data_IF_246030412837
#
_entry.id   IF_246030412837
#
_cell.length_a   1.000
_cell.length_b   1.000
_cell.length_c   1.000
_cell.angle_alpha   90.00
_cell.angle_beta   90.00
_cell.angle_gamma   90.00
#
_symmetry.space_group_name_H-M   'P 1'
#
loop_
_entity.id
_entity.type
_entity.pdbx_description
1 polymer ?
#
# COMPACT_ATOMS: atom_id res chain seq x y z
N UNK A 1 24.45 32.71 -45.46
CA UNK A 1 22.96 32.68 -44.35
C UNK A 1 23.36 30.95 -44.10
N UNK A 2 23.74 30.37 -42.89
CA UNK A 2 23.87 29.05 -42.90
C UNK A 2 24.39 28.84 -41.59
N UNK A 3 23.64 28.96 -40.22
CA UNK A 3 24.05 28.72 -39.14
C UNK A 3 22.61 28.25 -37.91
N UNK A 4 21.79 28.56 -37.84
CA UNK A 4 20.72 28.88 -37.29
C UNK A 4 19.63 27.67 -37.15
N UNK A 5 20.07 26.45 -37.57
CA UNK A 5 19.21 25.16 -37.21
C UNK A 5 19.93 23.79 -35.79
N UNK A 6 21.07 24.37 -35.95
CA UNK A 6 21.80 23.21 -35.11
C UNK A 6 21.13 23.55 -33.68
N UNK A 7 20.89 24.96 -33.05
CA UNK A 7 20.28 24.84 -31.58
C UNK A 7 19.22 24.07 -30.87
N UNK A 8 18.24 23.86 -32.09
CA UNK A 8 16.78 23.10 -31.55
C UNK A 8 17.15 22.03 -31.69
N UNK A 9 17.91 21.07 -32.54
CA UNK A 9 18.06 19.58 -31.89
C UNK A 9 18.78 19.10 -31.05
N UNK A 10 19.76 20.00 -30.39
CA UNK A 10 20.58 19.88 -29.14
C UNK A 10 19.30 20.22 -27.66
N UNK A 11 18.65 21.13 -28.09
CA UNK A 11 17.80 21.42 -26.74
C UNK A 11 16.64 20.46 -26.45
N UNK A 12 16.58 19.90 -27.92
CA UNK A 12 15.26 19.03 -27.37
C UNK A 12 16.07 17.26 -27.00
N UNK A 13 17.35 17.41 -27.66
CA UNK A 13 17.93 15.88 -26.88
C UNK A 13 18.34 15.98 -25.85
N UNK A 14 18.61 17.41 -24.89
CA UNK A 14 19.06 17.32 -23.85
C UNK A 14 17.76 16.96 -22.66
N UNK A 15 16.46 17.45 -22.94
CA UNK A 15 15.43 17.53 -22.63
C UNK A 15 14.59 16.12 -22.57
N UNK A 16 14.78 15.36 -23.40
CA UNK A 16 14.32 13.89 -23.51
C UNK A 16 15.41 13.14 -22.84
N UNK A 17 16.85 13.71 -22.85
CA UNK A 17 17.96 12.63 -21.86
C UNK A 17 17.31 13.12 -20.23
N UNK A 18 17.34 14.29 -20.13
CA UNK A 18 16.56 14.58 -18.62
C UNK A 18 15.50 13.89 -17.96
N UNK A 19 14.71 13.87 -19.12
CA UNK A 19 13.09 13.03 -18.41
C UNK A 19 13.07 11.91 -18.77
N UNK A 20 14.36 11.56 -19.07
CA UNK A 20 14.68 9.67 -19.26
C UNK A 20 15.16 9.22 -18.19
N UNK A 21 16.23 10.35 -17.78
CA UNK A 21 16.99 10.18 -16.18
C UNK A 21 15.63 9.81 -15.11
N UNK A 22 15.41 11.22 -15.09
CA UNK A 22 13.52 11.37 -13.88
C UNK A 22 12.89 9.97 -13.72
N UNK A 23 12.44 10.05 -14.96
CA UNK A 23 11.64 8.32 -15.50
C UNK A 23 12.47 7.47 -15.16
N UNK A 24 13.11 6.94 -14.98
CA UNK A 24 14.34 5.78 -14.74
C UNK A 24 14.79 5.74 -13.20
N UNK A 25 15.10 7.15 -13.24
CA UNK A 25 15.44 7.37 -11.58
C UNK A 25 13.73 6.88 -10.72
N UNK A 26 12.96 7.75 -10.97
CA UNK A 26 11.56 7.14 -10.41
C UNK A 26 11.09 6.01 -10.48
N UNK A 27 10.93 5.37 -11.74
CA UNK A 27 10.71 3.93 -11.42
C UNK A 27 12.04 2.84 -10.57
N UNK A 28 13.16 3.37 -10.89
CA UNK A 28 14.16 2.43 -10.16
C UNK A 28 14.00 2.51 -8.91
N UNK A 29 13.63 3.64 -8.23
CA UNK A 29 13.20 4.12 -6.55
C UNK A 29 12.48 3.59 -5.88
N UNK A 30 11.13 3.59 -6.87
CA UNK A 30 9.34 2.56 -6.70
C UNK A 30 9.35 1.56 -6.36
N UNK A 31 10.37 0.53 -7.57
CA UNK A 31 10.63 -0.98 -7.81
C UNK A 31 11.43 -1.18 -6.53
N UNK A 32 12.76 -0.66 -5.61
CA UNK A 32 13.03 -0.89 -4.86
C UNK A 32 12.40 -0.34 -3.43
N UNK A 33 11.93 0.66 -3.49
CA UNK A 33 10.70 0.69 -2.39
C UNK A 33 10.18 0.15 -2.24
N UNK A 34 9.03 -0.25 -3.21
CA UNK A 34 8.25 -1.59 -2.75
C UNK A 34 8.78 -3.02 -2.71
N UNK A 35 9.85 -3.33 -3.26
CA UNK A 35 10.42 -4.64 -2.74
C UNK A 35 11.05 -4.61 -1.43
N UNK A 36 11.64 -3.71 -0.96
CA UNK A 36 12.17 -3.79 0.02
C UNK A 36 11.42 -3.98 1.13
N UNK A 37 9.77 -2.88 1.11
CA UNK A 37 8.95 -3.24 1.87
C UNK A 37 8.32 -4.57 1.84
N UNK A 38 7.86 -5.14 0.50
CA UNK A 38 7.76 -6.38 0.71
C UNK A 38 8.62 -7.52 1.70
N UNK A 39 9.96 -7.48 0.69
CA UNK A 39 10.50 -8.28 1.89
C UNK A 39 11.06 -8.09 3.20
N UNK A 40 10.62 -6.49 3.48
CA UNK A 40 10.56 -6.53 5.27
C UNK A 40 9.38 -6.91 5.80
N UNK A 41 7.36 -7.10 5.35
CA UNK A 41 6.81 -7.38 5.42
C UNK A 41 6.95 -9.04 5.85
N UNK A 42 7.94 -9.44 4.40
CA UNK A 42 7.36 -11.28 4.86
C UNK A 42 8.78 -11.34 5.70
N UNK A 43 9.68 -10.81 6.42
CA UNK A 43 10.42 -10.99 7.00
C UNK A 43 9.72 -10.86 8.45
N UNK A 44 8.61 -9.91 8.80
CA UNK A 44 7.72 -9.97 9.75
C UNK A 44 6.70 -11.32 9.76
N UNK A 45 6.02 -11.37 8.79
CA UNK A 45 5.08 -13.01 8.45
C UNK A 45 5.83 -14.08 8.96
N UNK A 46 6.87 -14.45 8.36
CA UNK A 46 7.82 -15.33 8.90
C UNK A 46 7.66 -15.03 10.58
N UNK A 47 7.88 -14.45 11.14
CA UNK A 47 8.12 -14.31 12.49
C UNK A 47 6.67 -14.54 12.93
N UNK A 48 5.97 -14.19 12.72
CA UNK A 48 4.47 -14.95 12.98
C UNK A 48 4.02 -16.23 12.72
N UNK A 49 4.47 -17.00 11.52
CA UNK A 49 4.50 -18.55 11.89
C UNK A 49 4.53 -19.08 12.70
N UNK A 50 3.75 -19.48 13.63
CA UNK A 50 3.78 -20.53 14.78
C UNK A 50 4.08 -21.73 14.26
N UNK A 51 4.92 -22.54 14.94
CA UNK A 51 5.32 -23.99 14.61
C UNK A 51 5.29 -25.10 13.59
N UNK A 52 3.46 -24.72 13.66
CA UNK A 52 2.66 -25.21 12.83
C UNK A 52 2.31 -25.22 11.90
N UNK A 53 2.29 -24.31 11.10
CA UNK A 53 1.47 -23.49 10.10
C UNK A 53 1.96 -22.01 9.74
N UNK A 54 3.07 -22.34 8.62
CA UNK A 54 3.82 -21.56 7.73
C UNK A 54 2.69 -20.55 7.09
N UNK A 55 2.45 -18.97 7.65
CA UNK A 55 1.69 -18.23 6.65
C UNK A 55 2.15 -17.94 5.53
N UNK A 56 2.00 -18.19 4.27
CA UNK A 56 2.23 -18.27 3.46
C UNK A 56 1.64 -16.22 2.85
N UNK A 57 2.28 -15.86 2.16
CA UNK A 57 2.18 -14.34 1.43
C UNK A 57 0.90 -14.04 0.90
N UNK A 58 0.97 -16.06 0.20
CA UNK A 58 -0.84 -15.88 -0.98
C UNK A 58 -2.06 -16.09 -0.02
N UNK A 59 -1.83 -16.95 1.21
CA UNK A 59 -2.64 -16.75 2.45
C UNK A 59 -3.25 -15.97 2.62
N UNK A 60 -2.52 -14.67 3.02
CA UNK A 60 -2.52 -12.93 3.31
C UNK A 60 -3.34 -12.44 2.37
N UNK A 61 -2.98 -12.46 0.77
CA UNK A 61 -3.11 -12.47 -0.12
C UNK A 61 -4.80 -12.44 -0.14
N UNK A 62 -4.84 -13.52 -0.13
CA UNK A 62 -6.52 -14.50 -0.36
C UNK A 62 -7.33 -13.35 0.67
N UNK A 63 -6.62 -13.67 2.09
CA UNK A 63 -7.70 -13.27 3.43
C UNK A 63 -7.67 -11.48 3.32
N UNK A 64 -6.78 -10.49 2.75
CA UNK A 64 -7.07 -9.17 2.49
C UNK A 64 -7.95 -9.17 1.41
N UNK A 65 -8.40 -9.95 0.68
CA UNK A 65 -9.45 -10.01 -0.71
C UNK A 65 -10.17 -10.38 0.11
N UNK A 66 -10.57 -11.04 0.83
CA UNK A 66 -11.96 -11.31 1.36
C UNK A 66 -12.64 -10.70 2.43
N UNK A 67 -11.14 -9.72 2.85
CA UNK A 67 -11.67 -9.32 3.61
C UNK A 67 -12.14 -7.62 3.25
N UNK A 68 -11.34 -7.18 2.25
CA UNK A 68 -11.85 -6.11 1.55
C UNK A 68 -13.34 -6.05 0.82
N UNK A 69 -13.69 -7.64 0.35
CA UNK A 69 -15.11 -7.89 0.13
C UNK A 69 -15.82 -7.65 0.98
N UNK A 70 -15.71 -8.39 1.77
CA UNK A 70 -17.07 -7.86 3.46
C UNK A 70 -17.02 -6.62 3.51
N UNK A 71 -15.52 -5.62 3.84
CA UNK A 71 -15.86 -4.73 3.72
C UNK A 71 -16.49 -3.79 3.27
N UNK A 72 -16.34 -3.86 1.64
CA UNK A 72 -17.40 -3.31 0.99
C UNK A 72 -19.18 -3.68 1.15
N UNK A 73 -19.13 -4.65 1.40
CA UNK A 73 -20.29 -5.61 1.85
C UNK A 73 -21.01 -4.52 3.06
N UNK A 74 -20.15 -4.61 4.04
CA UNK A 74 -20.73 -4.05 5.43
C UNK A 74 -21.19 -2.66 4.78
N UNK A 75 -20.17 -1.68 4.42
CA UNK A 75 -20.07 -0.71 3.86
C UNK A 75 -21.23 0.02 2.99
N UNK A 76 -21.46 -0.78 1.90
CA UNK A 76 -23.14 -1.07 1.34
C UNK A 76 -24.11 -0.76 1.88
N UNK A 77 -24.09 -2.05 2.72
CA UNK A 77 -25.30 -2.64 3.93
C UNK A 77 -25.98 -1.00 4.86
N UNK A 78 -24.41 -0.55 5.70
CA UNK A 78 -24.28 0.72 6.36
C UNK A 78 -25.25 1.52 5.77
N UNK A 79 -25.18 2.16 4.52
CA UNK A 79 -25.32 3.52 3.28
C UNK A 79 -26.99 2.75 3.27
N UNK A 80 -27.42 1.48 2.93
CA UNK A 80 -28.76 0.98 2.97
C UNK A 80 -29.61 1.48 4.46
N UNK A 81 -28.66 0.45 5.35
CA UNK A 81 -29.81 1.56 6.89
C UNK A 81 -29.86 2.81 7.34
N UNK A 82 -28.31 3.72 6.54
CA UNK A 82 -28.72 5.25 6.58
C UNK A 82 -30.16 5.56 5.73
N UNK A 83 -30.14 5.21 4.45
CA UNK A 83 -31.14 5.37 3.70
C UNK A 83 -32.63 4.96 4.27
N UNK A 84 -32.65 3.91 4.83
CA UNK A 84 -33.47 3.49 5.62
C UNK A 84 -33.61 4.35 6.92
N UNK A 85 -33.08 4.62 7.35
CA UNK A 85 -33.54 5.40 8.26
C UNK A 85 -33.83 7.01 8.19
N UNK A 86 -33.32 7.28 6.92
CA UNK A 86 -34.31 8.62 6.12
C UNK A 86 -35.58 8.24 6.02
N UNK A 87 -35.68 7.39 5.24
CA UNK A 87 -36.98 7.34 5.13
C UNK A 87 -38.04 6.88 6.30
N UNK A 88 -37.43 6.18 7.02
CA UNK A 88 -38.29 5.99 8.73
C UNK A 88 -38.51 7.56 9.36
N UNK A 89 -37.48 8.24 9.08
CA UNK A 89 -37.50 9.78 9.73
C UNK A 89 -38.54 11.01 8.76
N UNK A 90 -38.65 10.60 7.71
CA UNK A 90 -39.66 11.10 6.60
C UNK A 90 -41.03 11.05 6.80
N UNK A 91 -41.17 9.13 7.01
CA UNK A 91 -42.48 8.86 7.55
C UNK A 91 -43.07 8.92 8.70
N UNK A 92 -42.45 8.97 9.40
CA UNK A 92 -42.66 9.78 11.07
C UNK A 92 -42.85 11.31 10.75
N UNK A 93 -42.16 12.01 10.38
CA UNK A 93 -42.27 13.51 10.28
C UNK A 93 -43.67 13.69 9.12
N UNK A 94 -43.90 13.11 8.48
CA UNK A 94 -45.45 13.10 7.66
C UNK A 94 -46.47 12.69 8.81
N UNK A 95 -46.20 11.74 9.57
CA UNK A 95 -46.88 10.48 10.01
C UNK A 95 -47.28 12.32 11.57
N UNK A 96 -46.74 12.89 11.76
CA UNK A 96 -46.65 14.14 13.04
C UNK A 96 -47.65 14.80 12.19
N UNK A 97 -47.25 15.51 11.17
CA UNK A 97 -47.76 16.84 10.13
C UNK A 97 -49.18 16.49 10.14
N UNK A 98 -49.20 15.02 9.78
CA UNK A 98 -51.08 14.77 9.37
C UNK A 98 -51.92 14.17 11.02
N UNK A 99 -50.88 14.17 12.13
CA UNK A 99 -51.72 13.89 13.45
C UNK A 99 -52.12 15.28 13.57
N UNK A 100 -51.51 16.38 13.29
CA UNK A 100 -51.67 17.80 13.80
C UNK A 100 -52.47 18.86 12.91
N UNK A 101 -52.67 17.93 11.62
CA UNK A 101 -54.31 17.88 10.78
C UNK A 101 -54.99 17.38 10.79
N UNK A 102 -54.92 15.93 11.30
CA UNK A 102 -56.16 15.11 12.08
C UNK A 102 -56.71 15.97 13.37
N UNK A 103 -56.08 16.74 14.23
CA UNK A 103 -56.77 17.15 15.61
C UNK A 103 -57.28 18.44 14.73
N UNK A 104 -56.68 19.25 13.90
CA UNK A 104 -57.62 20.65 13.66
C UNK A 104 -58.91 20.17 12.49
N UNK A 105 -59.12 19.18 12.08
CA UNK A 105 -59.73 18.52 10.75
C UNK A 105 -60.78 17.99 12.11
N UNK A 106 -60.54 17.40 13.33
CA UNK A 106 -61.66 17.06 14.45
C UNK A 106 -62.55 17.97 14.87
N UNK A 107 -61.40 19.41 15.49
CA UNK A 107 -62.08 20.26 15.81
C UNK A 107 -63.23 20.72 15.14
N UNK A 108 -63.01 21.19 13.79
CA UNK A 108 -63.48 21.26 12.64
C UNK A 108 -64.87 20.97 12.31
N UNK A 109 -64.82 19.70 12.31
CA UNK A 109 -65.89 18.45 12.39
C UNK A 109 -66.54 18.58 13.65
N UNK A 110 -66.20 18.99 14.70
CA UNK A 110 -67.21 18.98 16.18
C UNK A 110 -67.76 20.34 15.80
N UNK A 111 -66.78 21.34 15.46
CA UNK A 111 -67.23 22.81 15.50
C UNK A 111 -68.80 22.65 14.49
N UNK A 112 -68.70 22.22 13.52
CA UNK A 112 -70.08 22.36 11.98
C UNK A 112 -70.92 21.11 12.45
N UNK A 113 -70.52 20.25 13.34
CA UNK A 113 -71.71 19.41 14.02
C UNK A 113 -72.31 19.98 15.49
N UNK A 114 -71.93 20.48 15.83
CA UNK A 114 -72.48 20.99 16.66
C UNK A 114 -73.24 22.49 16.76
N UNK A 115 -72.89 22.88 15.43
CA UNK A 115 -73.77 24.15 15.11
C UNK A 115 -74.67 24.19 14.16
N UNK A 116 -74.81 22.85 13.04
CA UNK A 116 -75.82 22.31 12.48
C UNK A 116 -77.08 21.69 13.42
N UNK A 117 -76.56 20.70 14.76
CA UNK A 117 -77.25 20.21 15.50
C UNK A 117 -77.49 21.18 16.27
N UNK A 118 -77.02 22.24 17.21
CA UNK A 118 -77.96 23.65 17.46
C UNK A 118 -78.71 24.57 16.72
N UNK A 119 -78.54 24.42 15.53
CA UNK A 119 -79.77 25.20 14.60
C UNK A 119 -80.77 24.01 14.57
N UNK A 120 -80.87 22.67 14.26
CA UNK A 120 -81.84 21.51 13.92
C UNK A 120 -82.54 21.92 14.85
N UNK A 121 -82.10 21.68 16.35
CA UNK A 121 -83.01 21.83 17.47
C UNK A 121 -83.98 22.85 17.20
N UNK A 122 -84.03 23.64 16.86
CA UNK A 122 -84.66 25.30 16.66
C UNK A 122 -85.98 24.97 15.68
N UNK A 123 -85.98 23.80 15.02
CA UNK A 123 -87.02 23.31 13.72
C UNK A 123 -87.24 22.13 14.02
N UNK A 124 -86.95 20.83 14.94
CA UNK A 124 -87.42 19.76 14.93
C UNK A 124 -87.45 19.88 16.78
N UNK A 125 -88.56 19.18 17.27
CA UNK A 125 -88.57 19.78 18.79
C UNK A 125 -88.53 17.86 19.14
N UNK A 126 -87.36 17.97 20.12
CA UNK A 126 -87.02 16.85 20.98
C UNK A 126 -86.27 15.56 20.46
N UNK A 127 -86.04 15.47 18.77
CA UNK A 127 -85.15 13.94 18.67
C UNK A 127 -83.72 13.88 18.79
N UNK A 128 -83.40 14.88 19.32
CA UNK A 128 -81.70 14.81 19.72
C UNK A 128 -81.31 15.28 21.15
N UNK A 129 -80.80 14.04 22.20
CA UNK A 129 -81.00 13.63 23.43
C UNK A 129 -79.75 14.95 23.63
N UNK A 130 -79.91 15.58 25.06
CA UNK A 130 -79.18 16.62 25.62
C UNK A 130 -77.67 16.41 25.36
N UNK A 131 -77.25 14.89 25.89
CA UNK A 131 -75.84 14.65 25.13
C UNK A 131 -75.22 14.10 24.32
N UNK A 132 -75.00 14.94 23.44
CA UNK A 132 -75.03 14.82 21.48
C UNK A 132 -73.32 14.02 21.70
N UNK A 133 -72.69 13.83 22.58
CA UNK A 133 -71.21 13.14 22.86
C UNK A 133 -71.36 11.60 23.17
N UNK A 134 -72.49 11.40 23.78
CA UNK A 134 -72.94 10.03 24.33
C UNK A 134 -73.19 9.05 22.76
N UNK A 135 -73.31 9.63 21.92
CA UNK A 135 -73.56 8.97 20.61
C UNK A 135 -72.62 8.65 19.50
N UNK A 136 -72.31 7.30 19.06
CA UNK A 136 -71.66 7.01 17.99
C UNK A 136 -71.80 7.91 16.49
N UNK A 137 -70.28 8.70 16.27
CA UNK A 137 -70.32 9.39 15.24
C UNK A 137 -71.53 8.81 13.97
N UNK A 138 -71.58 7.77 13.79
CA UNK A 138 -72.56 7.18 12.66
C UNK A 138 -73.77 6.94 12.93
N UNK A 139 -74.25 6.93 14.44
CA UNK A 139 -75.88 6.89 14.69
C UNK A 139 -76.51 8.58 14.84
N UNK A 140 -75.27 9.73 15.07
CA UNK A 140 -75.54 11.01 15.17
C UNK A 140 -75.59 11.59 13.76
N UNK A 141 -74.59 11.04 13.27
CA UNK A 141 -74.84 11.56 11.42
C UNK A 141 -76.32 10.83 10.53
N UNK A 142 -76.70 9.71 11.20
CA UNK A 142 -78.14 9.05 10.52
C UNK A 142 -79.08 9.97 11.13
N UNK A 143 -79.00 10.34 12.19
CA UNK A 143 -80.38 11.72 12.69
C UNK A 143 -80.01 12.83 12.59
N UNK A 144 -78.77 13.24 12.14
CA UNK A 144 -78.85 14.92 11.34
C UNK A 144 -79.36 14.19 9.89
N UNK A 145 -78.63 13.45 9.05
CA UNK A 145 -79.46 13.14 7.87
C UNK A 145 -80.64 13.14 7.88
N UNK A 146 -81.74 11.88 8.79
CA UNK A 146 -83.11 11.59 8.87
C UNK A 146 -84.23 13.29 8.72
N UNK A 147 -82.83 13.95 10.40
CA UNK A 147 -84.42 15.29 10.35
C UNK A 147 -83.71 16.58 9.48
N UNK A 148 -82.80 16.37 8.95
CA UNK A 148 -83.00 16.83 7.38
C UNK A 148 -83.94 16.61 6.47
N UNK A 149 -84.25 15.28 5.97
CA UNK A 149 -85.09 14.62 5.01
C UNK A 149 -86.48 15.23 5.59
N UNK A 150 -86.88 14.82 6.79
CA UNK A 150 -87.93 15.52 7.44
C UNK A 150 -88.17 16.48 7.15
N UNK A 151 -87.04 17.64 7.66
CA UNK A 151 -87.77 19.30 7.48
C UNK A 151 -87.53 19.64 5.63
N UNK A 152 -87.02 18.96 4.60
CA UNK A 152 -86.98 19.40 3.63
C UNK A 152 -88.12 19.33 2.70
N UNK A 153 -89.46 18.77 3.40
CA UNK A 153 -90.54 18.70 2.94
C UNK A 153 -91.89 19.83 3.93
N UNK A 154 -91.54 20.64 4.85
CA UNK A 154 -92.19 21.59 5.82
C UNK A 154 -91.58 23.02 5.90
N UNK A 155 -90.06 23.43 5.07
CA UNK A 155 -89.72 24.34 5.05
C UNK A 155 -89.66 25.68 4.04
N UNK A 156 -89.70 26.84 4.05
CA UNK A 156 -89.82 27.50 3.27
C UNK A 156 -88.70 27.94 2.52
N UNK A 157 -88.60 28.51 1.45
CA UNK A 157 -87.00 28.23 0.27
C UNK A 157 -85.93 28.97 0.78
N UNK A 158 -85.86 30.01 1.94
CA UNK A 158 -84.84 30.68 2.33
C UNK A 158 -84.11 29.60 3.05
N UNK A 159 -85.42 29.45 4.36
CA UNK A 159 -85.07 28.37 5.33
C UNK A 159 -84.00 27.05 4.69
N UNK A 160 -84.81 26.01 4.01
CA UNK A 160 -84.25 25.52 3.25
C UNK A 160 -83.04 25.45 2.69
N UNK A 161 -82.44 26.66 2.27
CA UNK A 161 -81.12 26.92 1.48
C UNK A 161 -80.12 26.87 2.53
N UNK A 162 -80.38 27.50 3.69
CA UNK A 162 -79.67 27.57 4.88
C UNK A 162 -79.31 26.41 5.49
N UNK A 163 -80.34 25.51 5.91
CA UNK A 163 -79.95 23.90 6.25
C UNK A 163 -79.53 23.24 5.27
N UNK A 164 -79.51 23.39 4.14
CA UNK A 164 -78.70 22.49 2.71
C UNK A 164 -77.40 23.33 2.78
N UNK A 165 -77.16 24.76 3.03
CA UNK A 165 -75.84 25.22 2.83
C UNK A 165 -74.98 24.61 4.27
N UNK A 166 -75.51 24.40 5.77
CA UNK A 166 -75.19 24.06 6.36
C UNK A 166 -74.63 22.55 6.42
N UNK A 167 -75.50 21.87 6.04
CA UNK A 167 -75.39 20.36 5.77
C UNK A 167 -74.34 20.34 4.85
N UNK A 168 -74.41 21.04 4.12
CA UNK A 168 -73.25 21.28 3.04
C UNK A 168 -71.59 21.34 3.53
N UNK A 169 -71.50 22.09 4.72
CA UNK A 169 -70.28 22.25 5.63
C UNK A 169 -70.12 21.36 6.62
N UNK A 170 -70.95 20.76 7.16
CA UNK A 170 -70.74 18.97 8.15
C UNK A 170 -70.34 18.13 7.14
N UNK A 171 -70.45 18.29 6.15
CA UNK A 171 -70.87 16.95 5.14
C UNK A 171 -69.06 16.89 4.43
N UNK A 172 -69.13 18.71 4.67
CA UNK A 172 -67.57 18.84 4.03
C UNK A 172 -66.29 18.66 4.96
N UNK A 173 -66.22 19.06 6.67
CA UNK A 173 -65.55 18.32 7.20
C UNK A 173 -65.61 17.17 7.14
N UNK A 174 -66.49 16.24 7.55
CA UNK A 174 -66.36 14.80 7.80
C UNK A 174 -65.73 14.34 6.67
N UNK A 175 -65.68 14.62 5.67
CA UNK A 175 -64.95 14.09 4.27
C UNK A 175 -63.34 14.34 4.89
N UNK A 176 -62.83 16.06 5.12
CA UNK A 176 -61.84 15.95 5.41
C UNK A 176 -61.38 15.60 6.61
N UNK A 177 -61.99 15.28 7.37
CA UNK A 177 -61.37 14.06 8.97
C UNK A 177 -61.24 13.12 8.57
N UNK A 178 -61.67 12.25 7.64
CA UNK A 178 -62.33 11.06 7.61
C UNK A 178 -60.75 10.74 6.04
N UNK A 179 -60.63 11.62 4.96
CA UNK A 179 -59.63 11.44 4.19
C UNK A 179 -58.26 11.96 4.79
N UNK A 180 -58.02 12.65 5.97
CA UNK A 180 -57.08 13.13 6.65
C UNK A 180 -56.47 11.75 8.03
N UNK A 181 -57.64 11.16 8.57
CA UNK A 181 -57.54 10.03 9.22
C UNK A 181 -56.96 9.06 8.21
N UNK A 182 -57.70 8.53 7.37
CA UNK A 182 -56.70 7.31 6.34
C UNK A 182 -55.74 7.82 6.11
N UNK A 183 -55.14 9.05 5.66
CA UNK A 183 -53.88 9.52 5.22
C UNK A 183 -53.11 9.23 6.29
N UNK A 184 -53.29 9.72 7.61
CA UNK A 184 -52.61 9.09 8.85
C UNK A 184 -52.22 8.24 9.43
N UNK A 185 -53.28 6.74 8.77
CA UNK A 185 -53.27 5.67 9.01
C UNK A 185 -52.48 5.09 8.13
N UNK A 186 -52.15 5.53 6.70
CA UNK A 186 -51.16 5.33 5.08
C UNK A 186 -49.80 5.59 6.15
N UNK A 187 -49.58 6.56 6.10
CA UNK A 187 -47.77 7.34 7.05
C UNK A 187 -47.66 6.34 8.17
N UNK A 188 -48.62 6.03 9.07
CA UNK A 188 -48.08 4.78 10.14
C UNK A 188 -47.73 3.90 9.72
N UNK A 189 -48.64 3.01 8.75
CA UNK A 189 -48.45 1.79 7.67
C UNK A 189 -46.92 1.44 7.65
N UNK A 190 -46.44 2.89 7.11
CA UNK A 190 -45.21 2.73 6.46
C UNK A 190 -44.43 3.43 7.05
N UNK A 191 -44.38 3.70 8.17
CA UNK A 191 -43.36 4.41 9.30
C UNK A 191 -42.82 2.84 10.10
N UNK A 192 -44.31 2.02 10.15
CA UNK A 192 -44.03 0.58 10.61
C UNK A 192 -43.23 -0.56 9.88
N UNK A 193 -43.41 -0.33 8.36
CA UNK A 193 -43.06 -1.23 7.53
C UNK A 193 -41.62 -0.66 7.56
N UNK A 194 -40.58 0.25 7.62
CA UNK A 194 -39.53 1.32 7.49
C UNK A 194 -38.75 0.34 8.47
N UNK A 195 -39.60 0.50 9.98
CA UNK A 195 -38.71 0.02 11.20
C UNK A 195 -38.50 -1.18 10.92
N UNK A 196 -39.26 -2.27 10.78
CA UNK A 196 -39.45 -3.68 10.50
C UNK A 196 -37.96 -3.83 9.52
N UNK A 197 -38.04 -3.53 8.34
CA UNK A 197 -36.93 -3.83 7.26
C UNK A 197 -35.55 -2.77 7.89
N UNK A 198 -35.49 -2.08 8.81
CA UNK A 198 -34.51 -1.49 9.29
C UNK A 198 -33.90 -2.45 10.43
N UNK A 199 -34.75 -3.02 11.00
CA UNK A 199 -34.70 -4.27 12.31
C UNK A 199 -33.92 -5.28 11.58
N UNK A 200 -34.34 -5.90 10.62
CA UNK A 200 -33.59 -6.97 9.75
C UNK A 200 -32.33 -6.72 9.16
N UNK A 201 -31.97 -5.71 8.07
CA UNK A 201 -31.10 -4.91 7.84
C UNK A 201 -29.89 -4.90 8.83
N UNK A 202 -30.36 -4.54 9.58
CA UNK A 202 -29.21 -3.89 11.27
C UNK A 202 -28.47 -5.27 11.59
N UNK A 203 -30.14 -6.68 11.66
CA UNK A 203 -29.36 -8.11 12.30
C UNK A 203 -28.50 -8.37 11.03
N UNK A 204 -28.57 -8.19 9.89
CA UNK A 204 -27.61 -8.65 8.45
C UNK A 204 -26.39 -8.17 8.71
N UNK A 205 -26.57 -6.63 9.52
CA UNK A 205 -24.99 -6.05 9.27
C UNK A 205 -24.46 -6.78 10.51
N UNK A 206 -25.20 -6.97 11.50
CA UNK A 206 -24.75 -7.30 12.98
C UNK A 206 -24.20 -8.89 12.31
N UNK A 207 -24.79 -9.86 11.70
CA UNK A 207 -23.77 -10.76 11.11
C UNK A 207 -22.87 -10.91 10.46
N UNK A 208 -22.79 -9.70 9.90
CA UNK A 208 -21.87 -9.52 8.44
C UNK A 208 -20.42 -9.04 9.33
N UNK A 209 -20.73 -7.71 10.20
CA UNK A 209 -19.72 -7.26 11.10
C UNK A 209 -18.96 -8.81 12.26
N UNK A 210 -20.06 -9.84 12.14
CA UNK A 210 -19.13 -10.83 13.09
C UNK A 210 -18.83 -12.16 12.04
N UNK A 211 -19.12 -11.98 11.07
CA UNK A 211 -17.94 -13.15 9.59
C UNK A 211 -16.82 -11.98 9.15
N UNK A 212 -16.72 -11.19 9.55
CA UNK A 212 -15.48 -10.39 9.33
C UNK A 212 -14.54 -10.79 10.41
N UNK A 213 -14.81 -10.63 11.57
CA UNK A 213 -13.88 -11.22 12.71
C UNK A 213 -13.60 -12.68 12.85
N UNK A 214 -14.42 -13.46 12.30
CA UNK A 214 -14.12 -14.84 12.04
C UNK A 214 -13.19 -15.35 10.40
N UNK A 215 -12.83 -14.34 10.03
CA UNK A 215 -12.21 -14.35 8.69
C UNK A 215 -10.91 -14.16 9.39
N UNK A 216 -10.74 -13.69 10.09
CA UNK A 216 -9.28 -13.23 10.66
C UNK A 216 -8.99 -14.23 11.59
N UNK A 217 -9.67 -14.49 12.62
CA UNK A 217 -9.88 -15.75 13.98
C UNK A 217 -10.96 -16.67 13.74
N UNK A 218 -10.80 -17.62 12.94
CA UNK A 218 -12.31 -18.26 12.50
C UNK A 218 -12.31 -19.48 14.21
N UNK A 219 -11.05 -19.80 14.78
CA UNK A 219 -11.73 -20.01 15.90
C UNK A 219 -11.71 -19.90 17.52
N UNK A 220 -11.53 -18.04 17.60
CA UNK A 220 -11.69 -17.36 18.44
C UNK A 220 -10.57 -17.56 19.66
N UNK A 221 -9.32 -18.47 18.82
CA UNK A 221 -8.23 -18.50 20.05
C UNK A 221 -6.97 -17.95 19.50
N UNK A 222 -7.23 -16.29 18.74
CA UNK A 222 -6.03 -15.81 18.58
C UNK A 222 -5.65 -14.67 19.27
N UNK A 223 -4.27 -14.49 20.10
CA UNK A 223 -4.05 -13.38 21.44
C UNK A 223 -4.81 -12.14 20.79
N UNK A 224 -5.24 -11.37 21.35
CA UNK A 224 -5.90 -9.67 20.96
C UNK A 224 -4.70 -9.32 20.21
N UNK A 225 -3.28 -9.35 20.34
CA UNK A 225 -2.56 -8.98 19.94
C UNK A 225 -1.50 -9.22 18.30
N UNK A 226 -2.22 -10.41 18.70
CA UNK A 226 -2.20 -11.46 16.95
C UNK A 226 -2.99 -10.20 16.15
N UNK A 227 -4.09 -10.84 16.37
CA UNK A 227 -5.31 -9.94 15.43
C UNK A 227 -4.90 -8.77 15.01
N UNK A 228 -4.42 -7.70 16.18
CA UNK A 228 -4.20 -6.22 15.68
C UNK A 228 -2.59 -6.15 14.57
N UNK A 229 -2.11 -7.24 14.82
CA UNK A 229 -0.84 -7.23 13.86
C UNK A 229 -1.11 -7.71 12.71
N UNK A 230 -2.35 -8.78 12.52
CA UNK A 230 -2.97 -9.43 11.25
C UNK A 230 -3.64 -7.97 10.69
N UNK A 231 -4.41 -7.48 11.36
CA UNK A 231 -4.93 -5.78 10.73
C UNK A 231 -4.06 -4.93 9.98
N UNK A 232 -2.86 -5.11 10.84
CA UNK A 232 -1.61 -3.63 10.78
C UNK A 232 -1.00 -4.51 9.34
N UNK A 233 -0.84 -5.67 9.20
CA UNK A 233 -0.42 -5.88 8.04
C UNK A 233 -1.47 -6.57 6.89
N UNK A 234 -2.65 -6.50 6.89
CA UNK A 234 -3.45 -6.21 5.93
C UNK A 234 -3.43 -4.82 5.15
N UNK A 235 -3.50 -3.53 6.10
CA UNK A 235 -3.39 -2.13 6.30
C UNK A 235 -1.87 -1.74 5.12
N UNK A 236 -0.75 -2.28 5.85
CA UNK A 236 0.55 -2.28 4.77
C UNK A 236 0.31 -3.03 3.50
N UNK A 237 -0.31 -4.14 3.36
CA UNK A 237 -0.06 -4.27 2.07
C UNK A 237 -1.45 -3.15 1.70
N UNK A 238 -2.42 -3.59 1.89
CA UNK A 238 -3.22 -2.38 0.72
C UNK A 238 -2.41 -1.00 0.74
N UNK A 239 -1.72 -0.69 1.67
CA UNK A 239 -1.10 0.85 0.97
C UNK A 239 0.21 0.20 0.45
N UNK A 240 0.57 -0.76 0.42
CA UNK A 240 1.84 -1.00 -1.14
C UNK A 240 1.00 -1.56 -2.19
N UNK A 241 -0.24 -1.63 -2.56
CA UNK A 241 -1.08 -1.93 -3.59
C UNK A 241 -1.53 -0.75 -4.17
N UNK A 242 -1.86 0.51 -3.65
CA UNK A 242 -2.24 1.91 -3.59
C UNK A 242 -0.88 2.53 -4.12
N UNK A 243 -0.09 2.53 -3.21
CA UNK A 243 1.40 3.50 -4.09
C UNK A 243 2.20 2.87 -4.82
N UNK A 244 2.29 1.44 -5.33
CA UNK A 244 2.66 1.12 -6.40
C UNK A 244 1.90 0.67 -7.72
N UNK A 245 0.45 1.38 -7.73
CA UNK A 245 -0.11 1.73 -9.30
C UNK A 245 -0.62 -0.11 -9.33
N UNK A 246 -1.07 -0.81 -8.47
CA UNK A 246 -1.25 -2.29 -8.30
C UNK A 246 -0.63 -3.00 -9.48
N UNK A 247 0.15 -2.60 -10.28
CA UNK A 247 0.83 -3.46 -11.19
C UNK A 247 2.09 -4.07 -10.38
N UNK A 248 2.84 -3.11 -9.85
CA UNK A 248 3.80 -3.34 -9.17
C UNK A 248 3.81 -4.03 -7.94
N UNK A 249 2.57 -4.17 -7.68
CA UNK A 249 2.22 -5.11 -6.00
C UNK A 249 2.53 -6.59 -6.75
N UNK A 250 2.08 -7.37 -7.53
CA UNK A 250 2.52 -8.20 -8.26
C UNK A 250 3.45 -9.24 -7.71
N UNK A 251 4.71 -7.89 -8.05
CA UNK A 251 6.11 -8.34 -6.93
C UNK A 251 6.26 -8.46 -5.76
N UNK A 252 5.55 -8.12 -5.00
CA UNK A 252 5.31 -7.95 -3.69
C UNK A 252 4.97 -9.55 -3.16
N UNK A 253 4.46 -10.41 -3.65
CA UNK A 253 3.51 -11.43 -3.73
C UNK A 253 4.76 -12.69 -3.96
N UNK A 254 6.10 -12.14 -4.72
CA UNK A 254 7.21 -13.21 -5.02
C UNK A 254 7.84 -14.16 -4.14
N UNK A 255 8.49 -15.00 -4.15
CA UNK A 255 9.29 -15.10 -2.57
C UNK A 255 10.40 -14.34 -2.30
N UNK A 256 10.88 -14.31 -1.23
CA UNK A 256 12.07 -13.63 -1.26
C UNK A 256 13.05 -13.56 -1.46
N UNK A 257 13.75 -14.49 -2.29
CA UNK A 257 14.76 -14.36 -3.14
C UNK A 257 14.53 -13.98 -4.05
N UNK A 258 13.45 -14.00 -5.12
CA UNK A 258 12.93 -13.21 -6.30
C UNK A 258 13.19 -11.63 -5.56
N UNK A 259 12.39 -11.29 -4.74
CA UNK A 259 12.48 -9.84 -4.09
C UNK A 259 13.79 -9.45 -4.23
N UNK A 260 15.08 -10.22 -3.17
CA UNK A 260 16.29 -10.21 -3.19
C UNK A 260 16.63 -9.54 -4.84
N UNK A 261 16.86 -10.50 -5.68
CA UNK A 261 17.29 -10.36 -7.06
C UNK A 261 16.82 -9.07 -8.05
N UNK A 262 15.38 -8.85 -7.76
CA UNK A 262 14.75 -7.12 -8.19
C UNK A 262 15.21 -6.44 -7.13
N UNK A 263 15.54 -6.06 -6.56
CA UNK A 263 16.26 -5.16 -5.48
C UNK A 263 17.61 -5.15 -5.99
N UNK A 264 18.88 -5.78 -6.28
CA UNK A 264 19.87 -6.04 -6.98
C UNK A 264 20.12 -5.07 -8.05
N UNK A 265 19.00 -5.67 -9.14
CA UNK A 265 18.87 -5.39 -10.38
C UNK A 265 18.61 -3.80 -10.41
N UNK A 266 17.55 -3.22 -9.77
CA UNK A 266 17.06 -2.27 -9.41
C UNK A 266 17.83 -1.24 -8.79
N UNK A 267 18.20 -1.90 -8.07
CA UNK A 267 20.17 -1.05 -7.10
C UNK A 267 21.31 -0.68 -7.79
N UNK A 268 21.35 -1.53 -9.29
CA UNK A 268 22.69 -1.87 -9.58
C UNK A 268 22.43 -0.83 -11.43
N UNK A 269 21.01 -0.64 -11.39
CA UNK A 269 20.39 0.10 -12.67
C UNK A 269 20.71 1.47 -11.76
N UNK A 270 20.32 1.69 -10.67
CA UNK A 270 20.56 3.18 -10.21
C UNK A 270 21.58 3.57 -9.97
N UNK A 271 22.70 2.67 -9.28
CA UNK A 271 24.02 3.07 -9.30
C UNK A 271 24.46 3.09 -10.49
N UNK A 272 24.55 2.59 -11.84
CA UNK A 272 24.97 2.77 -12.96
C UNK A 272 24.82 4.31 -13.86
N UNK A 273 23.07 4.68 -13.20
CA UNK A 273 22.53 5.80 -13.67
C UNK A 273 23.32 7.12 -12.98
N UNK A 274 23.18 6.80 -11.70
CA UNK A 274 24.08 8.06 -11.07
C UNK A 274 25.60 8.11 -11.34
N UNK A 275 26.39 7.44 -11.98
CA UNK A 275 27.83 7.38 -12.26
C UNK A 275 27.29 7.94 -13.85
N UNK A 276 26.40 7.89 -14.78
CA UNK A 276 26.01 8.13 -15.85
C UNK A 276 25.86 9.86 -15.75
N UNK A 277 24.61 10.02 -14.93
CA UNK A 277 24.25 11.61 -14.81
C UNK A 277 25.66 12.42 -14.05
N UNK A 278 26.63 11.30 -13.18
CA UNK A 278 27.64 12.32 -12.65
C UNK A 278 28.66 12.78 -13.98
N UNK A 279 29.22 11.69 -14.83
CA UNK A 279 29.66 11.80 -16.37
C UNK A 279 28.77 13.19 -17.41
N UNK A 280 27.41 13.21 -17.38
CA UNK A 280 26.95 13.80 -18.15
C UNK A 280 26.94 15.46 -17.50
N UNK A 281 27.36 15.85 -16.13
CA UNK A 281 27.55 16.97 -15.61
C UNK A 281 29.20 17.30 -15.88
N UNK A 282 29.95 16.53 -15.61
CA UNK A 282 31.46 16.87 -15.56
C UNK A 282 31.17 16.70 -17.26
N UNK A 283 31.50 16.07 -18.16
CA UNK A 283 31.72 16.19 -19.57
C UNK A 283 30.72 17.15 -20.64
N UNK A 284 29.89 17.61 -19.96
CA UNK A 284 29.30 18.90 -21.01
C UNK A 284 28.35 18.06 -21.45
N UNK A 285 27.48 16.72 -21.30
CA UNK A 285 26.93 15.99 -22.38
C UNK A 285 27.29 14.56 -22.36
N UNK A 286 26.48 13.42 -23.03
CA UNK A 286 26.57 12.34 -23.58
C UNK A 286 26.69 12.20 -25.11
N UNK A 287 28.09 11.43 -25.45
CA UNK A 287 28.39 11.37 -27.00
C UNK A 287 27.60 10.80 -28.02
N UNK A 288 26.99 9.70 -27.34
CA UNK A 288 25.43 8.54 -27.98
C UNK A 288 24.51 8.27 -27.12
N UNK A 289 23.54 8.11 -27.53
CA UNK A 289 22.14 7.87 -27.13
C UNK A 289 22.31 6.48 -26.74
N UNK A 290 22.85 5.82 -27.56
CA UNK A 290 23.18 4.15 -27.21
C UNK A 290 23.29 4.53 -25.50
N UNK A 291 24.00 4.99 -25.53
CA UNK A 291 24.63 4.73 -23.80
C UNK A 291 23.43 5.00 -22.58
N UNK A 292 22.55 5.68 -22.93
CA UNK A 292 21.70 5.67 -22.09
C UNK A 292 20.57 3.99 -21.65
N UNK A 293 20.77 3.54 -22.91
CA UNK A 293 20.29 2.01 -22.44
C UNK A 293 21.34 1.40 -21.74
N UNK A 294 22.42 0.96 -22.66
CA UNK A 294 23.46 0.35 -22.59
C UNK A 294 24.00 0.41 -20.92
N UNK A 295 24.72 1.63 -20.69
CA UNK A 295 24.89 1.34 -19.17
C UNK A 295 24.20 1.02 -18.12
N UNK A 296 22.66 1.40 -17.48
CA UNK A 296 22.12 1.00 -17.00
C UNK A 296 21.84 -0.77 -16.78
N UNK A 297 21.47 -1.28 -18.11
CA UNK A 297 21.96 -2.97 -18.07
C UNK A 297 23.08 -3.22 -17.90
N UNK A 298 24.40 -2.84 -17.96
CA UNK A 298 25.53 -3.30 -17.44
C UNK A 298 25.50 -3.24 -16.30
N UNK A 299 24.93 -2.28 -15.40
CA UNK A 299 25.23 -1.97 -14.10
C UNK A 299 24.50 -3.33 -12.84
N UNK A 300 23.36 -3.38 -13.71
CA UNK A 300 22.32 -4.80 -13.67
C UNK A 300 22.75 -5.95 -13.54
N UNK A 301 23.08 -6.15 -14.32
CA UNK A 301 24.19 -7.08 -15.17
C UNK A 301 25.32 -8.10 -13.82
N UNK A 302 25.93 -6.86 -13.93
CA UNK A 302 27.25 -6.65 -12.48
C UNK A 302 26.78 -7.06 -11.15
N UNK A 303 25.91 -5.77 -11.26
CA UNK A 303 24.95 -6.37 -9.40
C UNK A 303 24.57 -7.51 -9.34
N UNK A 304 23.63 -8.22 -10.58
CA UNK A 304 23.51 -9.59 -10.41
C UNK A 304 24.35 -10.72 -10.29
N UNK A 305 25.98 -10.46 -10.98
CA UNK A 305 27.19 -11.22 -10.67
C UNK A 305 27.74 -10.98 -9.39
N UNK A 306 27.91 -9.78 -8.74
CA UNK A 306 28.49 -9.67 -7.65
C UNK A 306 27.50 -9.94 -6.33
N UNK A 307 26.10 -9.93 -6.49
CA UNK A 307 25.12 -10.78 -5.97
C UNK A 307 25.56 -12.21 -5.59
N UNK A 308 25.43 -12.81 -6.71
CA UNK A 308 25.49 -14.43 -7.10
C UNK A 308 26.77 -14.80 -6.35
N UNK A 309 28.05 -13.96 -6.63
CA UNK A 309 29.07 -14.68 -5.99
C UNK A 309 29.09 -14.01 -4.31
N UNK A 310 28.79 -13.16 -4.00
CA UNK A 310 28.83 -12.79 -2.39
C UNK A 310 27.75 -14.47 -1.50
N UNK A 311 26.51 -14.08 -2.44
CA UNK A 311 25.85 -15.50 -1.93
C UNK A 311 26.38 -16.72 -1.93
N UNK A 312 27.40 -16.91 -2.71
CA UNK A 312 27.92 -18.60 -3.19
C UNK A 312 29.25 -17.70 -1.99
N UNK A 313 29.66 -17.30 -1.62
CA UNK A 313 30.44 -16.68 -0.90
C UNK A 313 30.08 -17.27 0.82
N UNK A 314 29.28 -16.65 1.22
CA UNK A 314 28.53 -16.42 2.25
C UNK A 314 27.78 -18.15 2.34
N UNK A 315 27.62 -18.96 1.52
CA UNK A 315 27.07 -20.16 1.76
C UNK A 315 28.71 -20.96 2.10
N UNK A 316 29.72 -20.84 1.41
CA UNK A 316 31.04 -21.43 1.87
C UNK A 316 31.43 -21.00 3.40
N UNK A 317 31.15 -20.15 3.69
CA UNK A 317 31.84 -19.35 5.03
C UNK A 317 30.97 -19.92 6.40
N UNK A 318 29.50 -19.83 5.96
CA UNK A 318 28.56 -20.30 7.33
C UNK A 318 28.61 -22.06 6.78
N UNK A 319 28.71 -22.38 7.95
CA UNK A 319 28.59 -23.76 8.01
C UNK A 319 27.31 -24.35 8.05
N UNK A 320 26.69 -24.88 6.93
CA UNK A 320 25.38 -25.46 6.35
C UNK A 320 24.75 -26.16 7.24
N UNK A 321 25.88 -27.02 7.83
CA UNK A 321 24.67 -27.80 9.18
C UNK A 321 24.34 -27.11 9.96
N UNK A 322 24.69 -25.77 10.83
CA UNK A 322 24.84 -25.58 11.70
C UNK A 322 23.08 -24.15 11.50
N UNK A 323 22.96 -23.78 10.35
CA UNK A 323 22.07 -22.86 9.86
C UNK A 323 21.34 -23.12 9.61
N UNK A 324 19.90 -24.16 9.72
CA UNK A 324 18.75 -24.45 9.38
C UNK A 324 18.19 -23.63 8.23
N UNK A 325 18.21 -23.58 7.01
CA UNK A 325 18.18 -22.77 5.73
C UNK A 325 19.29 -21.37 6.19
N UNK A 326 19.77 -21.18 4.64
CA UNK A 326 20.84 -19.90 4.65
C UNK A 326 19.82 -18.69 4.76
N UNK A 327 20.36 -18.42 6.02
CA UNK A 327 20.01 -17.02 6.65
C UNK A 327 20.02 -15.95 5.18
N UNK A 328 18.78 -15.79 5.28
CA UNK A 328 18.27 -14.67 4.43
C UNK A 328 19.31 -13.15 4.48
N UNK A 329 20.37 -12.76 3.01
CA UNK A 329 20.73 -11.90 3.78
C UNK A 329 20.20 -10.02 4.12
N UNK A 330 20.46 -9.59 4.83
CA UNK A 330 20.04 -8.57 5.08
C UNK A 330 19.54 -7.41 3.88
N UNK A 331 18.26 -7.34 3.47
CA UNK A 331 17.96 -6.49 2.45
C UNK A 331 18.69 -5.01 2.27
N UNK A 332 18.82 -4.24 2.76
CA UNK A 332 19.60 -3.29 3.12
C UNK A 332 21.38 -3.32 2.52
N UNK A 333 21.91 -4.29 2.62
CA UNK A 333 22.98 -4.86 2.82
C UNK A 333 23.30 -5.59 1.25
N UNK A 334 22.07 -6.36 0.51
CA UNK A 334 22.01 -6.25 -0.80
C UNK A 334 21.54 -4.98 -1.81
N UNK A 335 21.00 -4.00 -1.25
CA UNK A 335 20.77 -2.79 -1.70
C UNK A 335 22.30 -2.49 -2.15
N UNK A 336 23.05 -2.20 -0.89
CA UNK A 336 24.06 -1.11 -0.95
C UNK A 336 25.12 -2.16 -2.31
N UNK A 337 25.48 -3.54 -1.74
CA UNK A 337 25.91 -4.19 -2.90
C UNK A 337 25.31 -3.70 -5.01
N UNK A 338 24.49 -3.88 -4.67
CA UNK A 338 23.92 -3.51 -5.65
C UNK A 338 23.93 -1.71 -6.36
N UNK A 339 23.88 -0.78 -5.57
CA UNK A 339 24.58 0.24 -5.84
C UNK A 339 25.65 0.16 -6.10
N UNK A 340 26.70 0.01 -5.34
CA UNK A 340 28.17 -0.26 -4.93
C UNK A 340 28.91 -0.75 -6.78
N UNK A 341 28.07 -1.72 -7.06
CA UNK A 341 28.41 -2.86 -8.27
C UNK A 341 28.02 -1.85 -9.76
N UNK A 342 26.54 -0.96 -9.32
CA UNK A 342 25.84 -0.45 -10.83
C UNK A 342 27.19 0.56 -10.68
N UNK A 343 27.77 1.76 -9.97
CA UNK A 343 28.66 2.47 -9.53
C UNK A 343 30.00 2.07 -10.00
N UNK A 344 30.65 0.77 -9.85
CA UNK A 344 31.99 0.45 -10.43
C UNK A 344 31.26 0.12 -11.72
N UNK A 345 30.43 -0.39 -12.40
CA UNK A 345 30.37 -1.10 -13.52
C UNK A 345 31.44 -1.41 -14.29
N UNK A 346 31.97 -0.34 -14.80
CA UNK A 346 33.26 0.24 -15.76
C UNK A 346 34.59 -0.33 -15.04
N UNK A 347 34.87 -0.22 -13.73
CA UNK A 347 36.54 -0.91 -12.77
C UNK A 347 35.82 -1.77 -12.91
N UNK A 348 34.85 -2.79 -12.26
CA UNK A 348 34.27 -3.98 -11.90
C UNK A 348 34.59 -5.04 -13.08
N UNK A 349 34.07 -4.54 -14.44
CA UNK A 349 34.37 -5.32 -15.13
C UNK A 349 36.21 -5.93 -15.32
N UNK A 350 36.69 -4.43 -15.26
CA UNK A 350 37.99 -4.98 -15.84
C UNK A 350 38.59 -5.89 -14.45
N UNK A 351 37.94 -5.34 -13.38
CA UNK A 351 38.60 -5.96 -11.94
C UNK A 351 38.00 -7.68 -12.32
N UNK A 352 36.63 -8.19 -12.46
CA UNK A 352 36.54 -9.57 -12.72
C UNK A 352 36.94 -9.92 -14.32
N UNK A 353 37.94 -9.22 -15.08
CA UNK A 353 38.39 -10.03 -15.67
C UNK A 353 39.76 -10.22 -15.41
N UNK A 354 40.28 -9.26 -14.54
CA UNK A 354 41.64 -9.67 -13.93
C UNK A 354 41.58 -11.02 -13.45
N UNK A 355 40.63 -11.25 -12.16
CA UNK A 355 40.58 -12.15 -11.18
C UNK A 355 40.27 -13.17 -12.08
N UNK A 356 39.44 -13.04 -12.95
CA UNK A 356 38.87 -14.30 -14.12
C UNK A 356 40.13 -14.89 -14.69
N UNK A 357 40.57 -14.12 -15.34
CA UNK A 357 42.24 -14.22 -15.75
C UNK A 357 43.38 -15.22 -15.54
N UNK A 358 43.31 -14.40 -14.00
CA UNK A 358 44.17 -15.19 -13.47
C UNK A 358 43.77 -16.43 -12.77
N UNK A 359 42.29 -16.74 -12.29
CA UNK A 359 41.81 -17.81 -12.00
C UNK A 359 41.90 -18.96 -12.89
N UNK A 360 41.35 -19.02 -14.16
CA UNK A 360 41.09 -19.36 -15.21
C UNK A 360 42.54 -19.85 -15.85
N UNK A 361 43.58 -19.22 -15.81
CA UNK A 361 44.67 -19.19 -16.39
C UNK A 361 45.44 -20.14 -15.83
N UNK A 362 44.93 -20.68 -14.28
CA UNK A 362 45.89 -22.32 -13.22
C UNK A 362 46.81 -21.45 -12.45
N UNK A 363 46.40 -19.72 -12.48
CA UNK A 363 47.05 -18.96 -12.09
C UNK A 363 46.83 -18.68 -10.53
N UNK A 364 47.43 -19.90 -9.62
CA UNK A 364 48.16 -19.35 -8.61
C UNK A 364 48.93 -18.67 -9.58
N UNK A 365 49.13 -17.34 -9.54
CA UNK A 365 50.70 -16.89 -9.92
C UNK A 365 51.23 -17.54 -8.34
N UNK A 366 52.07 -18.89 -8.46
CA UNK A 366 53.06 -19.26 -7.75
C UNK A 366 53.99 -17.93 -7.74
N UNK A 367 53.80 -17.20 -6.57
CA UNK A 367 54.84 -16.50 -6.07
C UNK A 367 55.78 -16.75 -5.62
N UNK A 368 56.35 -17.60 -6.49
CA UNK A 368 57.53 -18.23 -6.29
C UNK A 368 58.93 -17.64 -5.21
N UNK A 369 59.18 -17.80 -4.50
CA UNK A 369 60.85 -17.42 -4.14
C UNK A 369 61.51 -16.78 -4.98
N UNK A 370 62.28 -15.23 -4.85
CA UNK A 370 63.21 -15.39 -6.08
C UNK A 370 63.91 -14.90 -5.46
N UNK A 371 66.05 -14.52 -6.42
CA UNK A 371 66.79 -14.10 -5.72
C UNK A 371 67.34 -12.95 -5.67
N UNK A 372 67.51 -11.72 -4.94
CA UNK A 372 67.58 -10.67 -5.20
C UNK A 372 68.88 -9.79 -5.44
N UNK A 373 68.65 -10.26 -6.89
CA UNK A 373 69.83 -10.12 -8.25
C UNK A 373 69.90 -8.68 -7.96
N UNK A 374 68.89 -7.69 -8.20
CA UNK A 374 69.10 -6.78 -8.38
C UNK A 374 69.00 -5.31 -7.27
N UNK A 375 68.89 -6.04 -5.86
CA UNK A 375 68.22 -5.56 -4.64
C UNK A 375 69.73 -4.67 -4.76
N UNK A 376 70.91 -4.84 -4.44
CA UNK A 376 71.81 -4.62 -3.67
C UNK A 376 72.51 -3.63 -4.67
N UNK A 377 71.96 -3.67 -5.81
CA UNK A 377 72.87 -1.98 -6.69
C UNK A 377 71.70 -0.96 -6.61
N UNK A 378 70.63 -0.51 -5.97
CA UNK A 378 69.36 -0.53 -5.25
C UNK A 378 69.79 0.19 -4.42
N UNK A 379 70.29 -0.20 -3.40
CA UNK A 379 70.57 0.17 -2.26
C UNK A 379 71.49 1.67 -2.13
N UNK A 380 70.65 2.71 -1.31
CA UNK A 380 71.84 4.32 -1.31
C UNK A 380 71.80 4.33 0.56
N UNK A 381 72.40 5.31 0.65
CA UNK A 381 73.05 5.48 1.60
C UNK A 381 71.64 6.23 3.05
N UNK A 382 70.83 6.59 2.18
CA UNK A 382 69.47 6.86 2.23
C UNK A 382 68.62 5.37 2.47
N UNK A 383 68.28 4.38 1.84
CA UNK A 383 67.90 3.41 1.98
C UNK A 383 68.81 2.04 2.43
N UNK A 384 68.63 1.53 3.61
CA UNK A 384 69.59 0.95 4.56
C UNK A 384 68.79 -0.05 5.18
N UNK A 385 69.94 -1.42 4.70
CA UNK A 385 68.75 -2.96 5.41
C UNK A 385 68.46 -2.94 6.80
N UNK A 386 69.26 -1.99 7.78
CA UNK A 386 68.70 -1.55 8.55
C UNK A 386 67.74 -0.44 9.14
N UNK A 387 67.26 0.14 8.07
CA UNK A 387 66.16 1.15 8.10
C UNK A 387 65.30 -0.12 7.54
N UNK A 388 65.43 -0.54 6.94
CA UNK A 388 64.10 -2.03 5.98
C UNK A 388 63.72 -2.79 6.96
N UNK A 389 64.76 -2.81 8.17
CA UNK A 389 64.58 -3.61 9.23
C UNK A 389 63.52 -3.54 10.42
N UNK A 390 63.99 -2.20 10.67
CA UNK A 390 63.19 -1.30 11.35
C UNK A 390 61.46 -0.65 11.26
N UNK A 391 61.25 -0.43 9.63
CA UNK A 391 60.60 -0.37 8.99
C UNK A 391 58.90 -1.60 9.05
N UNK A 392 59.87 -2.75 8.47
CA UNK A 392 59.28 -3.94 8.69
C UNK A 392 59.15 -4.96 9.59
N UNK A 393 60.14 -4.50 11.14
CA UNK A 393 59.71 -5.76 11.86
C UNK A 393 60.44 -6.60 11.14
N UNK A 394 61.04 -7.32 10.35
CA UNK A 394 62.37 -8.42 9.97
C UNK A 394 63.72 -8.40 10.57
N UNK A 395 63.98 -9.40 11.24
CA UNK A 395 65.42 -9.65 11.46
C UNK A 395 66.14 -9.03 10.43
N UNK A 396 67.46 -8.19 10.69
CA UNK A 396 68.47 -7.72 9.84
C UNK A 396 69.59 -8.82 9.22
N UNK A 397 69.51 -10.32 9.65
CA UNK A 397 70.31 -11.32 9.28
C UNK A 397 69.48 -11.91 7.92
N UNK A 398 68.12 -11.73 8.18
CA UNK A 398 67.22 -12.42 7.38
C UNK A 398 67.47 -11.80 6.06
N UNK A 399 67.04 -10.52 6.42
CA UNK A 399 67.03 -9.20 5.10
C UNK A 399 68.79 -9.32 4.55
N UNK A 400 69.53 -9.69 5.10
CA UNK A 400 71.13 -9.80 4.59
C UNK A 400 71.25 -10.84 4.09
N UNK A 401 70.82 -12.00 4.33
CA UNK A 401 70.64 -13.56 3.91
C UNK A 401 69.94 -12.94 2.38
N UNK A 402 68.98 -12.36 2.23
CA UNK A 402 68.20 -12.31 0.55
C UNK A 402 68.84 -11.01 -0.13
N UNK A 403 69.34 -10.22 0.47
CA UNK A 403 70.10 -9.25 0.05
C UNK A 403 71.23 -10.08 -0.64
N UNK A 404 72.23 -10.34 0.26
CA UNK A 404 73.32 -11.38 -0.28
C UNK A 404 72.76 -12.07 -1.18
N UNK A 405 72.00 -12.67 -1.68
CA UNK A 405 71.51 -14.01 -2.29
C UNK A 405 72.05 -15.51 -2.06
N UNK A 406 71.64 -15.22 -0.32
CA UNK A 406 72.23 -16.87 0.26
C UNK A 406 70.89 -17.17 0.66
N UNK A 407 69.58 -17.24 0.11
CA UNK A 407 67.87 -17.33 0.19
C UNK A 407 67.88 -16.67 -0.28
N UNK A 408 66.53 -17.62 -0.91
CA UNK A 408 64.91 -16.80 -1.91
C UNK A 408 64.08 -15.69 -0.76
N UNK A 409 64.21 -14.90 -1.83
CA UNK A 409 63.05 -13.51 -0.97
C UNK A 409 61.85 -14.44 -1.21
N UNK A 410 60.87 -14.56 -0.27
CA UNK A 410 59.69 -14.82 -0.01
C UNK A 410 58.44 -13.62 -0.42
N UNK A 411 57.27 -14.30 -1.29
CA UNK A 411 56.85 -12.91 -2.55
C UNK A 411 56.09 -11.67 -2.15
N UNK A 412 55.50 -12.20 -0.40
CA UNK A 412 54.78 -10.93 0.08
C UNK A 412 56.16 -9.90 0.32
N UNK A 413 57.67 -10.39 0.68
CA UNK A 413 58.48 -9.71 0.63
C UNK A 413 59.20 -9.09 -0.71
N UNK A 414 59.42 -9.81 -1.32
CA UNK A 414 59.50 -9.19 -2.91
C UNK A 414 58.94 -7.83 -3.30
N UNK A 415 57.50 -7.83 -3.07
CA UNK A 415 56.39 -6.70 -3.44
C UNK A 415 57.14 -5.34 -1.93
N UNK A 416 57.22 -5.70 -1.27
CA UNK A 416 57.74 -4.94 -0.05
C UNK A 416 58.90 -4.20 -0.29
N UNK A 417 60.04 -5.05 -1.10
CA UNK A 417 61.12 -4.45 -1.35
C UNK A 417 60.89 -3.73 -2.49
N UNK A 418 59.68 -3.70 -3.59
CA UNK A 418 59.98 -3.27 -4.65
C UNK A 418 59.20 -2.04 -4.50
N UNK A 419 58.25 -1.26 -3.33
CA UNK A 419 57.92 -0.58 -2.82
C UNK A 419 58.65 0.50 -2.04
N UNK A 420 59.53 -0.02 -1.29
CA UNK A 420 60.38 0.67 -0.35
C UNK A 420 61.80 0.86 -1.53
N UNK A 421 62.21 0.28 -2.42
CA UNK A 421 62.97 0.52 -3.43
C UNK A 421 62.57 1.95 -4.19
N UNK A 422 61.37 1.74 -4.89
CA UNK A 422 60.49 2.29 -5.47
C UNK A 422 60.82 1.86 -6.66
N UNK A 423 61.17 0.59 -6.98
CA UNK A 423 61.46 0.09 -8.93
C UNK A 423 60.61 -1.26 -8.43
N UNK A 424 60.17 -1.74 -10.07
CA UNK A 424 59.29 -2.92 -10.35
C UNK A 424 60.31 -4.37 -10.00
N UNK A 425 59.41 -5.23 -9.49
CA UNK A 425 59.68 -6.42 -8.65
C UNK A 425 60.55 -7.19 -9.79
N UNK A 426 60.48 -7.09 -11.03
CA UNK A 426 61.15 -7.80 -12.19
C UNK A 426 62.78 -7.15 -12.22
N UNK A 427 62.92 -5.94 -11.73
CA UNK A 427 64.04 -5.20 -11.76
C UNK A 427 65.03 -5.66 -10.49
N UNK A 428 64.40 -6.15 -9.40
CA UNK A 428 65.12 -6.53 -8.24
C UNK A 428 65.44 -8.02 -8.08
N UNK A 429 64.49 -8.82 -8.66
CA UNK A 429 64.42 -10.24 -8.49
C UNK A 429 64.46 -11.70 -9.90
N UNK A 430 65.29 -12.11 -9.45
CA UNK A 430 65.53 -12.66 -10.35
C UNK A 430 64.32 -14.57 -10.34
N UNK A 431 64.63 -15.68 -11.05
CA UNK A 431 64.20 -17.03 -11.20
C UNK A 431 65.67 -17.57 -11.18
N UNK A 432 66.23 -17.04 -11.55
CA UNK A 432 67.79 -17.66 -11.38
C UNK A 432 68.57 -17.64 -10.07
N UNK A 433 68.90 -18.96 -9.61
CA UNK A 433 70.18 -18.45 -8.00
C UNK A 433 71.51 -18.22 -8.73
N UNK A 434 72.31 -17.52 -7.74
CA UNK A 434 73.05 -17.01 -7.96
C UNK A 434 74.06 -18.15 -8.12
N UNK A 435 75.56 -17.91 -9.02
CA UNK A 435 76.11 -18.68 -9.61
C UNK A 435 77.42 -18.75 -8.16
N UNK A 436 77.66 -20.00 -7.63
CA UNK A 436 78.78 -19.92 -6.88
C UNK A 436 80.20 -19.59 -7.43
N UNK A 437 80.51 -18.70 -6.85
CA UNK A 437 82.10 -17.96 -6.91
C UNK A 437 83.02 -18.63 -6.76
N UNK A 438 83.36 -18.60 -8.02
CA UNK A 438 84.45 -19.54 -8.33
C UNK A 438 85.72 -18.92 -7.67
#
# INVERSE_FOLDING_TARGET
>A
MGAKSTGKTAAAGAALAVTWFVLLFVVTIVVATVTLSASQLQGRLLAFSRADVPFSVWQIDRLRKQWNTQQDGIAAQSAKIDDLRRQRDEAANKFHELQVKYSAAIDDYNASRDDVVAKLRLYVPLSFPDNVLDMGDQELRAKIDGAIEDLETALHASTKKAVDDLHGIYLASLREKNETLQTAREAEAAAANARGSLEREDAILVEAEKKISKVIDPDGTMKPGDVARIYDLISEFTFIERFALGTLYRFAILPSEFLSIVLVIAMGILGSTVQLTNEYYRDGGIPKSSHFLIRPMLGAIIAIVVFVLLKAGVLVVTDSAKLGEAAPLNPFFIAFVGIVSGLLSENALETVRGVGQTWLRGGTVEQRPRWASGVKSHLSETKTIAELSGKTGIDVQSLERWVEQQAPVPPDMQKLFAVWLDKDVRTLFTDLPPQPAT
#
